data_IF_515432307956
#
_entry.id   IF_515432307956
#
_cell.length_a   1.000
_cell.length_b   1.000
_cell.length_c   1.000
_cell.angle_alpha   90.00
_cell.angle_beta   90.00
_cell.angle_gamma   90.00
#
_symmetry.space_group_name_H-M   'P 1'
#
loop_
_entity.id
_entity.type
_entity.pdbx_description
1 polymer ?
#
# COMPACT_ATOMS: atom_id res chain seq x y z
N UNK A 1 -3.74 -60.37 -13.76
CA UNK A 1 -3.02 -59.71 -12.74
C UNK A 1 -2.44 -58.29 -13.24
N UNK A 2 -1.71 -58.25 -13.75
CA UNK A 2 -0.99 -57.32 -14.10
C UNK A 2 -1.42 -56.19 -15.15
N UNK A 3 -2.44 -56.45 -15.86
CA UNK A 3 -3.30 -55.74 -16.52
C UNK A 3 -4.95 -54.67 -15.13
N UNK A 4 -4.91 -55.39 -14.56
CA UNK A 4 -5.98 -55.19 -13.78
C UNK A 4 -5.85 -54.68 -12.30
N UNK A 5 -4.30 -54.61 -11.90
CA UNK A 5 -3.69 -53.57 -11.53
C UNK A 5 -3.56 -52.47 -11.95
N UNK A 6 -2.97 -52.47 -12.83
CA UNK A 6 -2.66 -51.12 -14.13
C UNK A 6 -4.16 -50.53 -14.48
N UNK A 7 -5.21 -51.19 -14.56
CA UNK A 7 -6.51 -50.54 -14.57
C UNK A 7 -7.06 -49.82 -13.08
N UNK A 8 -6.47 -50.38 -12.41
CA UNK A 8 -7.23 -49.79 -11.21
C UNK A 8 -6.36 -48.62 -10.56
N UNK A 9 -4.86 -49.04 -11.38
CA UNK A 9 -4.08 -47.58 -10.80
C UNK A 9 -4.25 -46.67 -11.60
N UNK A 10 -4.64 -46.67 -12.87
CA UNK A 10 -4.89 -45.55 -13.71
C UNK A 10 -6.44 -44.85 -12.99
N UNK A 11 -7.30 -45.41 -12.90
CA UNK A 11 -8.60 -45.33 -11.89
C UNK A 11 -8.16 -44.21 -10.76
N UNK A 12 -7.35 -44.87 -9.84
CA UNK A 12 -7.13 -44.23 -8.54
C UNK A 12 -6.50 -42.24 -8.93
N UNK A 13 -5.93 -42.40 -9.78
CA UNK A 13 -4.98 -41.37 -10.19
C UNK A 13 -5.91 -40.10 -10.90
N UNK A 14 -6.92 -40.69 -11.87
CA UNK A 14 -8.37 -39.94 -12.19
C UNK A 14 -9.13 -38.89 -11.10
N UNK A 15 -9.14 -39.62 -9.66
CA UNK A 15 -9.89 -39.26 -8.30
C UNK A 15 -8.98 -37.84 -8.03
N UNK A 16 -8.57 -37.30 -8.12
CA UNK A 16 -7.81 -36.34 -7.61
C UNK A 16 -7.68 -35.06 -7.50
N UNK A 17 -8.92 -34.14 -8.42
CA UNK A 17 -8.94 -32.90 -8.29
C UNK A 17 -9.64 -32.20 -7.67
N UNK A 18 -9.74 -32.12 -6.74
CA UNK A 18 -10.89 -31.40 -5.51
C UNK A 18 -10.23 -30.18 -5.52
N UNK A 19 -10.40 -29.03 -6.39
CA UNK A 19 -9.51 -27.77 -5.98
C UNK A 19 -10.57 -27.27 -5.38
N UNK A 20 -10.13 -27.05 -3.64
CA UNK A 20 -11.36 -26.61 -2.43
C UNK A 20 -11.56 -24.85 -3.51
N UNK A 21 -12.85 -24.79 -3.53
CA UNK A 21 -13.38 -23.57 -3.73
C UNK A 21 -13.24 -22.63 -2.94
N UNK A 22 -11.92 -21.99 -2.91
CA UNK A 22 -11.68 -20.80 -2.64
C UNK A 22 -12.44 -19.53 -2.56
N UNK A 23 -14.03 -19.59 -1.70
CA UNK A 23 -14.79 -18.59 -1.76
C UNK A 23 -14.24 -17.29 -1.07
N UNK A 24 -13.64 -16.38 -1.98
CA UNK A 24 -13.03 -15.19 -1.33
C UNK A 24 -14.47 -14.60 -0.84
N UNK A 25 -14.60 -13.98 0.52
CA UNK A 25 -15.35 -13.19 1.14
C UNK A 25 -15.95 -12.16 -0.08
N UNK A 26 -17.19 -11.54 -0.13
CA UNK A 26 -17.66 -10.51 -0.87
C UNK A 26 -18.07 -9.18 0.30
N UNK A 27 -17.11 -8.26 -0.02
CA UNK A 27 -17.48 -7.04 0.93
C UNK A 27 -17.93 -5.74 0.12
N UNK A 28 -19.22 -6.39 -1.12
CA UNK A 28 -19.42 -5.46 -2.18
C UNK A 28 -20.76 -4.78 -1.51
N UNK A 29 -21.41 -5.34 -0.48
CA UNK A 29 -22.41 -4.53 0.30
C UNK A 29 -21.93 -3.80 1.57
N UNK A 30 -20.47 -3.90 1.86
CA UNK A 30 -20.13 -3.09 2.85
C UNK A 30 -19.60 -1.75 2.40
N UNK A 31 -18.94 -2.25 1.02
CA UNK A 31 -18.44 -1.11 0.24
C UNK A 31 -19.18 -0.06 -0.41
N UNK A 32 -20.87 -0.78 -0.84
CA UNK A 32 -21.96 0.12 -1.06
C UNK A 32 -22.66 0.88 0.05
N UNK A 33 -22.52 0.21 1.41
CA UNK A 33 -22.56 1.27 2.80
C UNK A 33 -22.01 2.33 3.04
N UNK A 34 -20.54 2.16 3.03
CA UNK A 34 -19.49 3.13 3.50
C UNK A 34 -18.49 3.75 2.32
N UNK A 35 -19.07 3.68 1.32
CA UNK A 35 -18.30 4.43 -0.07
C UNK A 35 -18.72 5.97 0.03
N UNK A 36 -19.75 6.19 -0.01
CA UNK A 36 -20.40 7.68 0.61
C UNK A 36 -19.34 8.26 1.48
N UNK A 37 -18.76 8.09 2.71
CA UNK A 37 -18.60 8.29 3.46
C UNK A 37 -16.82 8.77 3.46
N UNK A 38 -16.44 7.96 1.91
CA UNK A 38 -14.98 8.38 1.79
C UNK A 38 -14.82 9.84 1.22
N UNK A 39 -13.91 10.89 1.47
CA UNK A 39 -13.82 11.66 0.31
C UNK A 39 -12.79 11.98 0.39
N UNK A 40 -12.46 12.85 -1.28
CA UNK A 40 -10.54 13.37 -1.39
C UNK A 40 -10.81 14.77 -1.11
N UNK A 41 -9.91 14.88 -0.34
CA UNK A 41 -9.67 15.93 0.62
C UNK A 41 -7.97 16.48 0.29
N UNK A 42 -8.02 17.68 -0.51
CA UNK A 42 -6.63 18.20 -1.34
C UNK A 42 -6.81 19.73 -0.24
N UNK A 43 -5.27 20.32 -0.05
CA UNK A 43 -5.44 21.51 1.30
C UNK A 43 -4.44 22.53 0.09
N UNK A 44 -4.36 23.45 -0.51
CA UNK A 44 -3.43 24.35 -0.67
C UNK A 44 -3.49 25.69 0.28
N UNK A 45 -1.48 25.83 0.66
CA UNK A 45 -1.13 26.95 1.71
C UNK A 45 -0.94 28.10 1.03
N UNK A 46 -2.06 29.24 0.74
CA UNK A 46 -1.48 30.35 0.48
C UNK A 46 -0.26 31.44 1.19
N UNK A 47 0.28 31.74 0.84
CA UNK A 47 1.43 32.37 1.62
C UNK A 47 2.98 31.63 1.84
N UNK A 48 2.75 30.44 1.60
CA UNK A 48 4.24 29.79 2.14
C UNK A 48 5.18 30.24 0.80
N UNK A 49 6.06 30.64 1.66
CA UNK A 49 7.78 30.74 0.37
C UNK A 49 7.84 29.70 -0.31
N UNK A 50 7.78 29.80 -1.79
CA UNK A 50 8.47 28.88 -2.66
C UNK A 50 10.18 28.75 -2.16
N UNK A 51 10.02 27.86 -0.98
CA UNK A 51 11.15 27.29 -1.08
C UNK A 51 11.21 26.05 -1.34
N UNK A 52 11.78 26.05 -2.89
CA UNK A 52 11.95 24.55 -3.42
C UNK A 52 13.00 23.83 -2.32
N UNK A 53 12.06 23.35 -1.99
CA UNK A 53 13.07 22.03 -1.10
C UNK A 53 12.53 21.54 0.14
N UNK A 54 11.24 22.27 0.61
CA UNK A 54 11.29 22.13 2.52
C UNK A 54 9.59 21.84 2.15
N UNK A 55 9.33 20.56 2.17
CA UNK A 55 7.79 20.36 2.57
C UNK A 55 8.11 20.88 4.36
N UNK A 56 6.92 22.37 4.35
CA UNK A 56 5.98 22.58 5.79
C UNK A 56 5.67 21.60 6.31
N UNK A 57 6.04 20.46 7.50
CA UNK A 57 5.03 19.85 8.03
C UNK A 57 3.82 20.49 8.78
N UNK A 58 2.36 19.86 8.02
CA UNK A 58 1.77 20.57 8.09
C UNK A 58 0.64 19.75 9.59
N UNK A 59 1.50 19.19 10.83
CA UNK A 59 0.89 18.86 11.26
C UNK A 59 1.77 19.95 13.09
N UNK A 60 0.55 20.26 13.94
CA UNK A 60 0.82 20.81 15.07
C UNK A 60 2.48 19.76 15.67
N UNK A 61 3.49 20.87 16.30
CA UNK A 61 4.47 20.32 17.20
C UNK A 61 4.08 19.57 18.22
N UNK A 62 4.90 18.20 18.42
CA UNK A 62 4.66 17.47 19.74
C UNK A 62 3.10 16.88 19.09
N UNK A 63 2.43 16.54 18.17
CA UNK A 63 1.65 15.86 17.88
C UNK A 63 2.24 14.00 17.59
N UNK A 64 1.27 13.23 17.83
CA UNK A 64 1.82 12.41 17.54
C UNK A 64 1.70 11.69 16.11
N UNK A 65 1.09 12.50 15.43
CA UNK A 65 1.51 12.06 14.16
C UNK A 65 2.41 13.08 13.08
N UNK A 66 2.73 14.22 13.45
CA UNK A 66 3.94 14.56 12.97
C UNK A 66 4.89 14.62 13.50
N UNK A 67 5.56 13.61 14.42
CA UNK A 67 6.59 12.48 14.76
C UNK A 67 6.47 11.37 14.20
N UNK A 68 5.72 10.82 13.39
CA UNK A 68 5.42 9.97 12.28
C UNK A 68 6.44 10.29 11.43
N UNK A 69 5.55 11.11 10.66
CA UNK A 69 6.41 12.28 9.31
C UNK A 69 7.15 12.95 9.21
N UNK A 70 7.86 13.46 10.16
CA UNK A 70 9.32 13.83 11.46
C UNK A 70 10.31 13.79 9.34
N UNK A 71 10.92 12.65 10.12
CA UNK A 71 11.37 12.32 8.65
C UNK A 71 11.45 12.34 7.09
N UNK A 72 10.07 12.59 6.89
CA UNK A 72 9.73 13.06 5.32
C UNK A 72 9.52 14.06 5.06
N UNK A 73 8.93 15.18 6.30
CA UNK A 73 9.68 16.47 6.14
C UNK A 73 10.96 17.51 6.56
N UNK A 74 11.41 17.01 7.45
CA UNK A 74 13.06 17.41 7.98
C UNK A 74 14.20 16.54 6.50
N UNK A 75 13.64 15.81 6.23
CA UNK A 75 14.31 15.14 4.83
C UNK A 75 14.98 16.47 3.80
N UNK A 76 16.13 16.99 3.75
CA UNK A 76 16.66 17.61 2.82
C UNK A 76 16.30 16.66 1.46
N UNK A 77 15.68 17.64 0.26
CA UNK A 77 15.38 16.99 -0.54
C UNK A 77 16.51 16.63 -1.72
N UNK A 78 16.98 15.46 -2.40
CA UNK A 78 17.42 15.15 -3.16
C UNK A 78 18.23 16.54 -3.57
N UNK A 79 18.98 17.29 -3.54
CA UNK A 79 18.99 18.41 -4.49
C UNK A 79 19.86 19.53 -2.91
N UNK A 80 19.80 19.23 -2.16
CA UNK A 80 20.90 20.12 -1.03
C UNK A 80 22.11 19.65 -0.57
N UNK A 81 23.33 19.19 -1.25
CA UNK A 81 24.35 18.87 -1.07
C UNK A 81 24.94 19.36 -1.75
N UNK A 82 25.93 19.88 -1.64
CA UNK A 82 27.68 20.23 -1.85
C UNK A 82 27.77 21.89 -3.21
N UNK A 83 27.45 23.03 -2.04
CA UNK A 83 28.13 23.91 -2.34
C UNK A 83 28.46 24.46 -1.50
N UNK A 84 30.05 23.86 -0.82
CA UNK A 84 31.06 23.85 0.81
C UNK A 84 32.17 25.02 -0.74
N UNK A 85 32.10 25.68 0.04
CA UNK A 85 32.84 26.97 -1.29
C UNK A 85 34.73 26.63 -1.44
N UNK A 86 35.14 26.72 -2.98
CA UNK A 86 35.99 27.09 -3.11
C UNK A 86 36.33 28.56 -3.10
N UNK A 87 36.44 29.88 -2.91
CA UNK A 87 37.59 30.91 -3.22
C UNK A 87 38.98 30.44 -3.72
#
# INVERSE_FOLDING_TARGET
>A
MKKFLATLLLGLTLSGCSEPDVVLPDFSTLVERTAPAVVNISTTLKGMPESEGALENPFPEGSSLGELFRHLFEAPGPGEGEEEGSL
#
